data_IF_387937835147
#
_entry.id   IF_387937835147
#
_cell.length_a   1.000
_cell.length_b   1.000
_cell.length_c   1.000
_cell.angle_alpha   90.00
_cell.angle_beta   90.00
_cell.angle_gamma   90.00
#
_symmetry.space_group_name_H-M   'P 1'
#
loop_
_entity.id
_entity.type
_entity.pdbx_description
1 polymer ?
#
# COMPACT_ATOMS: atom_id res chain seq x y z
N UNK A 1 26.65 5.90 -58.95
CA UNK A 1 26.65 7.25 -58.73
C UNK A 1 26.94 7.43 -56.94
N UNK A 2 28.42 7.94 -56.70
CA UNK A 2 28.38 8.10 -55.45
C UNK A 2 27.17 9.04 -55.01
N UNK A 3 26.73 8.64 -53.65
CA UNK A 3 25.33 9.50 -53.02
C UNK A 3 25.94 10.58 -52.58
N UNK A 4 25.60 12.25 -52.80
CA UNK A 4 25.17 13.71 -52.26
C UNK A 4 25.60 13.51 -50.44
N UNK A 5 27.15 13.77 -50.26
CA UNK A 5 27.47 14.12 -48.85
C UNK A 5 26.61 14.61 -48.27
N UNK A 6 25.26 15.12 -48.58
CA UNK A 6 23.75 16.03 -47.80
C UNK A 6 23.19 15.22 -46.71
N UNK A 7 23.51 13.84 -47.90
CA UNK A 7 22.68 12.42 -47.52
C UNK A 7 23.01 11.97 -45.84
N UNK A 8 24.34 11.92 -46.04
CA UNK A 8 25.04 11.43 -44.54
C UNK A 8 24.74 12.47 -43.28
N UNK A 9 24.26 13.74 -43.76
CA UNK A 9 24.21 14.91 -42.68
C UNK A 9 22.67 14.74 -42.61
N UNK A 10 21.64 14.59 -43.69
CA UNK A 10 20.46 14.50 -43.09
C UNK A 10 20.10 13.23 -42.02
N UNK A 11 20.79 11.74 -42.67
CA UNK A 11 20.80 10.82 -41.69
C UNK A 11 21.15 11.22 -40.38
N UNK A 12 22.61 11.82 -39.75
CA UNK A 12 22.68 12.50 -38.81
C UNK A 12 22.25 13.08 -37.66
N UNK A 13 21.08 14.24 -38.42
CA UNK A 13 19.82 15.01 -37.66
C UNK A 13 18.72 14.02 -37.77
N UNK A 14 18.20 13.31 -38.58
CA UNK A 14 17.15 12.55 -38.35
C UNK A 14 17.31 11.53 -37.05
N UNK A 15 18.90 10.91 -36.80
CA UNK A 15 18.55 10.31 -35.80
C UNK A 15 18.92 10.92 -34.65
N UNK A 16 19.86 12.12 -34.26
CA UNK A 16 20.08 13.16 -33.39
C UNK A 16 18.43 13.60 -33.04
N UNK A 17 17.75 13.74 -33.98
CA UNK A 17 16.41 14.42 -33.42
C UNK A 17 15.94 13.04 -32.81
N UNK A 18 15.58 11.98 -33.05
CA UNK A 18 14.95 10.63 -33.27
C UNK A 18 15.44 10.55 -31.67
N UNK A 19 16.59 10.20 -31.04
CA UNK A 19 17.46 10.21 -29.99
C UNK A 19 16.85 10.83 -29.08
N UNK A 20 16.58 11.99 -29.37
CA UNK A 20 16.67 13.33 -28.08
C UNK A 20 15.31 12.93 -27.85
N UNK A 21 14.02 12.72 -28.80
CA UNK A 21 13.00 12.51 -28.72
C UNK A 21 12.53 11.24 -27.80
N UNK A 22 13.03 10.27 -27.89
CA UNK A 22 13.43 9.07 -27.15
C UNK A 22 14.01 9.30 -25.63
N UNK A 23 15.17 10.01 -25.60
CA UNK A 23 15.66 10.26 -24.11
C UNK A 23 14.59 11.48 -23.36
N UNK A 24 13.90 12.20 -24.25
CA UNK A 24 12.68 13.05 -23.64
C UNK A 24 11.75 12.31 -23.14
N UNK A 25 11.24 11.58 -23.80
CA UNK A 25 10.22 10.32 -23.49
C UNK A 25 10.66 9.08 -22.11
N UNK A 26 11.85 8.53 -22.22
CA UNK A 26 12.34 7.81 -21.35
C UNK A 26 12.29 8.86 -19.65
N UNK A 27 12.37 10.37 -19.67
CA UNK A 27 12.48 11.34 -18.88
C UNK A 27 10.82 11.12 -18.53
N UNK A 28 9.85 11.62 -19.00
CA UNK A 28 8.32 11.85 -19.00
C UNK A 28 8.19 10.27 -17.56
N UNK A 29 8.39 8.97 -18.36
CA UNK A 29 7.76 7.79 -17.93
C UNK A 29 7.88 7.77 -17.17
N UNK A 30 9.96 8.06 -16.31
CA UNK A 30 10.55 8.21 -14.85
C UNK A 30 9.75 8.81 -13.71
N UNK A 31 9.28 10.07 -14.15
CA UNK A 31 9.14 11.09 -13.54
C UNK A 31 7.17 10.70 -13.60
N UNK A 32 6.62 9.91 -14.21
CA UNK A 32 5.26 9.38 -14.01
C UNK A 32 5.20 7.72 -12.89
N UNK A 33 6.73 7.33 -12.92
CA UNK A 33 6.69 5.89 -12.36
C UNK A 33 6.80 6.34 -10.95
N UNK A 34 8.10 7.61 -11.16
CA UNK A 34 8.15 8.47 -9.70
C UNK A 34 7.28 8.26 -8.70
N UNK A 35 6.64 9.24 -9.65
CA UNK A 35 5.22 10.07 -8.76
C UNK A 35 3.95 8.92 -8.29
N UNK A 36 3.92 8.14 -9.21
CA UNK A 36 2.78 6.82 -8.56
C UNK A 36 3.54 5.94 -7.76
N UNK A 37 4.67 5.80 -7.53
CA UNK A 37 5.46 4.56 -6.28
C UNK A 37 5.09 5.56 -5.37
N UNK A 38 5.41 6.93 -5.20
CA UNK A 38 5.16 7.39 -4.45
C UNK A 38 4.25 7.99 -3.76
N UNK A 39 2.45 7.98 -4.70
CA UNK A 39 1.61 8.12 -4.24
C UNK A 39 1.41 6.57 -3.56
N UNK A 40 1.36 5.16 -4.02
CA UNK A 40 1.33 4.29 -3.52
C UNK A 40 2.13 3.66 -2.03
N UNK A 41 3.25 4.43 -2.02
CA UNK A 41 4.10 4.89 -0.35
C UNK A 41 3.56 5.35 0.46
N UNK A 42 2.92 6.09 0.13
CA UNK A 42 1.95 6.96 0.58
C UNK A 42 0.60 6.59 1.54
N UNK A 43 0.20 5.90 0.17
CA UNK A 43 -1.18 4.83 0.94
C UNK A 43 -0.63 3.97 1.55
N UNK A 44 0.64 2.93 1.77
CA UNK A 44 1.05 2.06 2.52
C UNK A 44 1.11 3.00 3.83
N UNK A 45 1.86 3.79 3.85
CA UNK A 45 2.34 4.33 5.39
C UNK A 45 1.16 5.13 6.09
N UNK A 46 0.24 5.56 5.15
CA UNK A 46 -1.32 5.80 5.56
C UNK A 46 -1.89 4.84 6.20
N UNK A 47 -2.02 3.69 5.52
CA UNK A 47 -3.09 2.30 5.81
C UNK A 47 -1.93 1.62 6.92
N UNK A 48 -0.36 1.40 7.41
CA UNK A 48 0.28 1.18 8.56
C UNK A 48 -0.32 1.63 9.68
N UNK A 49 -0.25 3.22 9.64
CA UNK A 49 -0.44 4.14 10.43
C UNK A 49 -2.47 3.53 10.96
N UNK A 50 -2.87 3.93 10.38
CA UNK A 50 -4.23 3.05 10.33
C UNK A 50 -4.24 2.11 11.19
N UNK A 51 -4.11 0.60 10.15
CA UNK A 51 -3.72 -0.33 11.26
C UNK A 51 -3.63 -0.41 12.76
N UNK A 52 -1.82 0.25 12.46
CA UNK A 52 -1.81 0.27 13.87
C UNK A 52 -2.49 1.04 14.94
N UNK A 53 -3.42 2.32 14.68
CA UNK A 53 -4.02 2.98 15.69
C UNK A 53 -5.28 2.10 15.89
N UNK A 54 -5.91 1.08 14.90
CA UNK A 54 -7.03 0.17 15.18
C UNK A 54 -6.38 -0.93 15.94
N UNK A 55 -5.70 -1.51 16.44
CA UNK A 55 -5.06 -2.57 17.09
C UNK A 55 -5.38 -1.98 18.03
N UNK A 56 -4.24 -0.85 18.59
CA UNK A 56 -3.95 0.04 19.49
C UNK A 56 -5.22 0.24 20.28
N UNK A 57 -6.31 0.65 19.66
CA UNK A 57 -7.69 0.97 19.85
C UNK A 57 -8.39 -0.40 20.76
N UNK A 58 -8.23 -1.44 19.72
CA UNK A 58 -8.62 -2.59 20.22
C UNK A 58 -8.19 -3.13 21.40
N UNK A 59 -6.88 -3.11 21.56
CA UNK A 59 -6.39 -3.06 22.32
C UNK A 59 -6.53 -2.80 23.67
N UNK A 60 -7.19 -1.47 23.81
CA UNK A 60 -7.11 -0.60 25.09
C UNK A 60 -8.75 -0.47 25.30
N UNK A 61 -9.68 -1.26 24.48
CA UNK A 61 -10.85 -1.68 24.74
C UNK A 61 -11.12 -2.57 25.73
N UNK A 62 -10.21 -3.92 25.01
CA UNK A 62 -10.15 -5.33 25.59
C UNK A 62 -9.43 -4.90 27.16
N UNK A 63 -8.34 -4.23 26.81
CA UNK A 63 -7.68 -3.67 28.65
C UNK A 63 -8.63 -2.96 29.27
N UNK A 64 -9.43 -2.38 29.06
CA UNK A 64 -10.70 -1.00 29.36
C UNK A 64 -11.45 -2.52 30.37
N UNK A 65 -11.77 -3.37 29.89
CA UNK A 65 -13.41 -4.22 29.93
C UNK A 65 -12.65 -4.92 31.45
N UNK A 66 -11.43 -5.75 30.99
CA UNK A 66 -10.83 -6.08 31.67
C UNK A 66 -10.66 -6.10 33.63
N UNK A 67 -10.39 -4.33 33.11
CA UNK A 67 -9.63 -3.93 34.35
C UNK A 67 -10.62 -3.27 35.17
N UNK A 68 -12.40 -3.51 34.47
CA UNK A 68 -13.58 -3.29 35.32
C UNK A 68 -14.10 -4.51 35.96
N UNK A 69 -13.97 -5.47 34.80
CA UNK A 69 -14.31 -7.24 35.70
C UNK A 69 -13.50 -7.30 36.71
N UNK A 70 -12.02 -7.29 36.93
CA UNK A 70 -11.06 -6.96 37.87
C UNK A 70 -11.47 -6.68 39.14
N UNK A 71 -12.28 -5.44 38.94
CA UNK A 71 -12.56 -4.07 40.04
C UNK A 71 -13.72 -4.64 40.31
N UNK A 72 -14.62 -5.37 40.01
CA UNK A 72 -16.09 -6.06 40.12
C UNK A 72 -15.93 -7.16 41.04
N UNK A 73 -15.02 -7.57 40.50
CA UNK A 73 -14.52 -9.37 41.02
C UNK A 73 -14.38 -9.32 42.84
N UNK A 74 -13.63 -8.07 42.98
CA UNK A 74 -12.95 -7.59 44.10
C UNK A 74 -13.93 -6.85 45.38
N UNK A 75 -14.85 -6.50 44.75
CA UNK A 75 -15.80 -5.37 45.50
C UNK A 75 -17.04 -6.52 46.07
N UNK A 76 -17.20 -6.24 47.46
CA UNK A 76 -18.08 -6.84 48.57
C UNK A 76 -19.79 -6.70 48.05
N UNK A 77 -19.86 -5.66 47.76
CA UNK A 77 -21.29 -5.13 46.82
C UNK A 77 -20.82 -5.13 45.75
N UNK A 78 -21.72 -5.75 44.60
CA UNK A 78 -21.74 -5.45 43.23
C UNK A 78 -21.49 -3.65 42.78
N UNK A 79 -21.55 -3.32 40.97
CA UNK A 79 -21.80 -2.25 40.95
C UNK A 79 -23.12 -1.75 40.57
N UNK A 80 -23.65 -0.89 41.09
CA UNK A 80 -25.35 -0.54 39.93
C UNK A 80 -24.89 -0.59 38.70
N UNK A 81 -25.62 -1.09 38.05
CA UNK A 81 -25.10 -1.81 36.27
C UNK A 81 -25.23 -1.29 35.80
N UNK A 82 -25.78 0.33 35.97
CA UNK A 82 -25.49 1.46 34.79
C UNK A 82 -24.34 2.02 35.22
N UNK A 83 -24.32 1.91 36.29
CA UNK A 83 -22.97 3.72 36.69
C UNK A 83 -21.48 2.89 36.07
N UNK A 84 -21.22 1.90 36.06
CA UNK A 84 -20.25 1.26 35.65
C UNK A 84 -19.81 1.31 34.23
N UNK A 85 -21.36 1.49 33.60
CA UNK A 85 -21.25 1.64 31.98
C UNK A 85 -21.02 2.42 31.43
N UNK A 86 -21.69 3.99 32.40
CA UNK A 86 -21.10 4.92 32.21
C UNK A 86 -19.63 5.52 32.15
N UNK A 87 -19.05 4.89 33.07
CA UNK A 87 -17.82 5.09 33.38
C UNK A 87 -16.95 4.43 32.15
N UNK A 88 -17.12 3.05 32.24
CA UNK A 88 -16.85 2.61 30.88
C UNK A 88 -16.40 3.53 29.93
N UNK A 89 -17.84 3.28 29.21
CA UNK A 89 -18.29 4.51 27.86
C UNK A 89 -17.32 5.62 28.07
N UNK A 90 -17.20 6.51 29.18
CA UNK A 90 -16.24 7.21 29.21
C UNK A 90 -14.70 7.36 28.86
N UNK A 91 -14.43 6.07 29.27
CA UNK A 91 -12.45 5.66 29.26
C UNK A 91 -12.90 5.67 28.45
N UNK A 92 -13.75 4.71 27.16
CA UNK A 92 -13.00 4.35 25.95
C UNK A 92 -13.76 4.67 24.65
N UNK A 93 -14.88 5.88 25.04
CA UNK A 93 -15.35 6.47 23.84
C UNK A 93 -14.75 6.89 22.57
N UNK A 94 -13.06 7.53 22.86
CA UNK A 94 -12.28 7.90 22.13
C UNK A 94 -11.72 6.64 21.31
N UNK A 95 -11.48 5.59 22.35
CA UNK A 95 -10.68 5.08 21.20
C UNK A 95 -11.88 4.27 20.25
N UNK A 96 -13.13 4.11 21.07
CA UNK A 96 -14.63 3.71 20.26
C UNK A 96 -14.83 4.02 19.37
N UNK A 97 -14.59 5.59 18.79
CA UNK A 97 -14.52 6.78 17.75
C UNK A 97 -13.34 6.45 16.89
N UNK A 98 -12.30 6.09 17.46
CA UNK A 98 -11.02 6.42 16.54
C UNK A 98 -10.91 4.78 16.25
N UNK A 99 -11.19 3.56 16.57
CA UNK A 99 -11.38 2.48 15.92
C UNK A 99 -12.69 2.35 14.66
N UNK A 100 -13.36 3.33 14.84
CA UNK A 100 -14.84 3.09 13.79
C UNK A 100 -13.94 4.04 12.97
N UNK A 101 -13.66 5.02 12.89
CA UNK A 101 -12.84 5.84 12.41
C UNK A 101 -11.46 5.27 10.74
N UNK A 102 -10.47 4.49 12.26
CA UNK A 102 -9.59 4.13 11.10
C UNK A 102 -10.28 2.81 10.45
N UNK A 103 -11.42 1.78 10.58
CA UNK A 103 -11.83 0.56 10.31
C UNK A 103 -12.57 1.10 8.82
N UNK A 104 -13.00 2.28 9.00
CA UNK A 104 -13.42 2.80 8.07
C UNK A 104 -12.83 2.97 7.05
N UNK A 105 -11.94 3.59 7.22
CA UNK A 105 -10.44 4.74 6.27
C UNK A 105 -9.94 3.34 6.05
N UNK A 106 -9.75 1.82 6.36
CA UNK A 106 -8.80 0.69 6.08
C UNK A 106 -10.05 0.14 5.00
N UNK A 107 -10.84 -0.44 5.09
CA UNK A 107 -11.87 -0.64 4.18
C UNK A 107 -11.97 -0.26 2.85
N UNK A 108 -12.24 1.32 3.16
CA UNK A 108 -12.27 2.12 2.07
C UNK A 108 -10.81 2.47 0.56
N UNK A 109 -9.58 1.59 1.68
CA UNK A 109 -8.83 1.54 0.77
C UNK A 109 -7.87 0.10 0.58
N UNK A 110 -9.08 -0.76 0.78
CA UNK A 110 -8.91 -2.18 0.67
C UNK A 110 -9.65 -2.60 -0.66
N UNK A 111 -9.39 -3.61 -1.56
CA UNK A 111 -9.59 -4.18 -2.46
C UNK A 111 -10.95 -5.12 -2.32
N UNK A 112 -12.07 -5.08 -2.32
CA UNK A 112 -13.24 -6.23 -1.96
C UNK A 112 -12.57 -7.46 -2.03
N UNK A 113 -12.14 -7.46 -3.41
CA UNK A 113 -12.00 -8.83 -4.02
C UNK A 113 -10.43 -9.61 -3.54
N UNK A 114 -9.33 -9.21 -3.86
CA UNK A 114 -8.42 -9.30 -3.34
C UNK A 114 -7.97 -9.25 -2.09
N UNK A 115 -8.63 -8.93 -0.75
CA UNK A 115 -8.18 -8.38 0.31
C UNK A 115 -9.51 -8.94 1.20
N UNK A 116 -10.06 -9.97 0.58
CA UNK A 116 -11.31 -10.61 1.38
C UNK A 116 -10.98 -11.13 2.92
N UNK A 117 -9.66 -11.51 3.04
CA UNK A 117 -9.61 -11.96 4.28
C UNK A 117 -9.24 -11.29 5.17
N UNK A 118 -8.43 -10.69 4.91
CA UNK A 118 -8.48 -9.15 5.93
C UNK A 118 -9.66 -8.66 6.22
N UNK A 119 -10.59 -8.18 5.43
CA UNK A 119 -11.91 -7.73 5.48
C UNK A 119 -12.87 -8.46 6.35
N UNK A 120 -12.44 -9.96 6.63
CA UNK A 120 -13.29 -10.65 7.06
C UNK A 120 -12.54 -10.82 8.73
N UNK A 121 -11.09 -10.44 9.05
CA UNK A 121 -10.65 -10.64 10.48
C UNK A 121 -11.27 -9.16 10.61
N UNK A 122 -11.44 -8.21 9.76
CA UNK A 122 -11.17 -6.44 10.21
C UNK A 122 -13.02 -6.49 10.82
N UNK A 123 -14.01 -7.34 9.96
CA UNK A 123 -15.63 -7.37 10.85
C UNK A 123 -15.67 -8.28 11.92
N UNK A 124 -14.85 -9.50 11.93
CA UNK A 124 -14.76 -9.56 13.74
C UNK A 124 -14.53 -8.99 14.55
N UNK A 125 -13.07 -7.92 14.37
CA UNK A 125 -12.75 -7.17 15.03
C UNK A 125 -13.67 -6.26 15.45
N UNK A 126 -14.71 -5.70 14.49
CA UNK A 126 -15.60 -4.74 14.76
C UNK A 126 -16.99 -5.21 15.52
N UNK A 127 -17.37 -6.51 15.29
CA UNK A 127 -18.03 -7.71 16.14
C UNK A 127 -17.55 -7.89 17.36
N UNK A 128 -16.45 -8.09 17.71
CA UNK A 128 -15.78 -8.32 19.40
C UNK A 128 -15.88 -6.99 20.34
N UNK A 129 -15.88 -5.67 19.39
CA UNK A 129 -16.32 -4.51 20.37
C UNK A 129 -18.42 -4.70 20.81
N UNK A 130 -19.05 -5.30 20.40
CA UNK A 130 -20.15 -5.60 20.45
C UNK A 130 -20.43 -6.90 21.64
N UNK A 131 -19.16 -7.30 21.68
CA UNK A 131 -19.71 -9.01 22.51
C UNK A 131 -18.40 -9.06 23.66
N UNK A 132 -18.86 -8.50 25.23
CA UNK A 132 -18.46 -8.59 26.48
C UNK A 132 -17.52 -9.95 26.34
N UNK A 133 -18.43 -11.00 26.25
CA UNK A 133 -17.42 -12.02 26.52
C UNK A 133 -15.82 -12.41 26.06
N UNK A 134 -16.02 -11.82 24.24
CA UNK A 134 -14.98 -11.52 24.01
C UNK A 134 -13.51 -10.68 23.99
N UNK A 135 -14.66 -9.57 24.73
CA UNK A 135 -13.47 -8.35 25.60
C UNK A 135 -12.85 -8.58 26.19
N UNK A 136 -13.47 -10.12 27.67
CA UNK A 136 -12.98 -10.23 28.47
C UNK A 136 -11.50 -11.26 28.33
N UNK A 137 -11.86 -12.21 27.18
CA UNK A 137 -10.27 -12.98 26.81
C UNK A 137 -9.66 -12.51 26.04
N UNK A 138 -8.88 -12.40 26.46
CA UNK A 138 -7.53 -11.19 26.39
C UNK A 138 -7.22 -12.13 25.04
N UNK A 139 -6.61 -13.40 25.52
CA UNK A 139 -5.78 -14.45 24.23
C UNK A 139 -6.74 -13.79 22.87
N UNK A 140 -7.82 -13.80 23.00
CA UNK A 140 -8.93 -13.93 22.02
C UNK A 140 -8.82 -12.62 21.03
N UNK A 141 -8.68 -11.27 21.77
CA UNK A 141 -8.18 -10.01 21.46
C UNK A 141 -6.58 -10.18 20.53
N UNK A 142 -5.39 -10.86 20.97
CA UNK A 142 -4.34 -10.38 21.13
C UNK A 142 -4.49 -11.50 19.58
N UNK A 143 -4.85 -12.89 19.53
CA UNK A 143 -5.11 -13.47 18.33
C UNK A 143 -5.76 -12.97 17.37
N UNK A 144 -6.92 -12.26 17.64
CA UNK A 144 -7.36 -11.32 16.27
C UNK A 144 -6.18 -9.92 15.91
N UNK A 145 -5.50 -9.60 16.68
CA UNK A 145 -4.59 -8.47 16.19
C UNK A 145 -3.45 -9.01 15.62
N UNK A 146 -2.65 -10.59 15.98
CA UNK A 146 -2.13 -10.79 15.59
C UNK A 146 -2.21 -10.88 13.96
N UNK A 147 -3.74 -11.81 13.77
CA UNK A 147 -3.93 -11.90 12.40
C UNK A 147 -4.50 -10.68 11.51
N UNK A 148 -4.90 -9.70 11.69
CA UNK A 148 -5.05 -8.43 11.03
C UNK A 148 -3.46 -7.77 10.63
N UNK A 149 -2.32 -7.77 11.87
CA UNK A 149 -0.89 -7.70 11.55
C UNK A 149 -0.43 -8.30 10.28
N UNK A 150 -0.79 -9.43 10.89
CA UNK A 150 -0.05 -10.78 9.61
C UNK A 150 -0.50 -10.49 8.03
N UNK A 151 -1.73 -10.41 7.97
CA UNK A 151 -2.46 -10.10 6.27
C UNK A 151 -2.06 -8.87 5.77
N UNK A 152 -2.07 -7.85 7.02
CA UNK A 152 -1.61 -6.54 6.36
C UNK A 152 -0.62 -6.64 6.41
N UNK A 153 0.74 -7.27 6.88
CA UNK A 153 2.22 -7.55 6.40
C UNK A 153 2.10 -8.02 5.14
N UNK A 154 1.54 -9.22 4.86
CA UNK A 154 1.41 -9.63 3.54
C UNK A 154 0.82 -8.86 2.14
N UNK A 155 -0.17 -7.97 2.30
CA UNK A 155 -0.36 -7.16 1.30
C UNK A 155 0.69 -5.73 1.25
N UNK A 156 0.94 -5.30 2.41
CA UNK A 156 2.35 -4.49 2.54
C UNK A 156 3.52 -4.94 1.52
N UNK A 157 3.59 -6.14 1.93
CA UNK A 157 5.50 -7.03 1.08
C UNK A 157 4.84 -7.10 -0.51
N UNK A 158 3.57 -7.41 -0.69
CA UNK A 158 2.81 -7.54 -2.15
C UNK A 158 3.28 -6.04 -2.67
N UNK A 159 2.50 -4.94 -2.35
CA UNK A 159 2.47 -3.83 -2.33
C UNK A 159 4.30 -3.09 -2.88
N UNK A 160 5.26 -3.79 -1.81
CA UNK A 160 6.02 -3.05 -1.86
C UNK A 160 7.18 -4.00 -3.02
N UNK A 161 7.02 -5.05 -3.18
CA UNK A 161 7.36 -5.74 -4.50
C UNK A 161 7.08 -5.20 -5.76
N UNK A 162 5.94 -4.66 -5.91
CA UNK A 162 5.37 -3.47 -6.63
C UNK A 162 6.18 -2.60 -7.09
N UNK A 163 6.00 -1.56 -5.95
CA UNK A 163 7.07 -0.42 -5.83
C UNK A 163 8.57 -0.54 -6.18
N UNK A 164 9.12 -1.28 -5.83
CA UNK A 164 10.45 -2.07 -5.64
C UNK A 164 10.92 -2.71 -8.00
N UNK A 165 10.01 -3.14 -8.10
CA UNK A 165 9.93 -3.31 -9.73
C UNK A 165 9.16 -2.84 -10.76
N UNK A 166 8.42 -2.03 -10.16
CA UNK A 166 7.76 -0.83 -11.14
C UNK A 166 6.35 -1.58 -11.81
N UNK A 167 5.15 -0.68 -12.24
CA UNK A 167 4.29 -0.80 -12.70
C UNK A 167 4.80 -2.12 -13.98
N UNK A 168 3.84 -3.19 -14.32
CA UNK A 168 3.76 -4.20 -15.56
C UNK A 168 3.92 -2.87 -16.86
N UNK A 169 3.16 -2.15 -16.87
CA UNK A 169 3.51 -1.24 -18.13
C UNK A 169 4.71 -0.39 -18.18
N UNK A 170 5.10 -0.03 -17.07
CA UNK A 170 6.83 0.78 -17.36
C UNK A 170 7.82 -0.08 -17.15
N UNK A 171 7.60 -1.62 -17.13
CA UNK A 171 8.77 -2.79 -17.32
C UNK A 171 8.97 -2.52 -19.03
N UNK A 172 7.59 -2.99 -19.80
CA UNK A 172 7.30 -3.31 -20.67
C UNK A 172 7.39 -1.94 -21.90
N UNK A 173 7.05 -1.06 -21.14
CA UNK A 173 7.76 0.42 -21.73
C UNK A 173 9.93 0.35 -21.84
N UNK A 174 9.74 -0.03 -20.47
CA UNK A 174 11.49 0.34 -20.66
C UNK A 174 12.35 -0.68 -21.68
N UNK A 175 11.32 -2.10 -21.85
CA UNK A 175 12.01 -2.87 -22.48
C UNK A 175 11.78 -2.71 -24.11
N UNK A 176 10.90 -2.10 -24.21
CA UNK A 176 10.27 -1.67 -25.73
C UNK A 176 11.55 -0.58 -26.53
N UNK A 177 11.50 0.58 -25.33
CA UNK A 177 12.18 1.62 -25.65
C UNK A 177 13.82 1.13 -25.89
N UNK A 178 14.47 -0.03 -24.48
CA UNK A 178 15.39 -0.42 -24.53
C UNK A 178 15.77 -1.10 -26.92
N UNK A 179 14.95 -1.64 -26.65
CA UNK A 179 14.88 -2.04 -28.13
C UNK A 179 14.99 -0.99 -29.38
N UNK A 180 14.49 -0.04 -29.44
CA UNK A 180 14.25 0.99 -29.95
C UNK A 180 15.43 1.77 -30.17
N UNK A 181 16.09 2.09 -29.07
CA UNK A 181 17.52 2.77 -29.03
C UNK A 181 18.76 1.86 -29.35
N UNK A 182 18.70 0.30 -28.91
CA UNK A 182 19.52 -0.37 -29.84
C UNK A 182 19.44 -0.65 -31.18
N UNK A 183 18.32 -0.29 -32.18
CA UNK A 183 17.97 -0.53 -33.34
C UNK A 183 18.38 1.03 -34.14
N UNK A 184 18.16 1.74 -33.60
CA UNK A 184 18.71 3.26 -34.01
C UNK A 184 20.36 3.39 -33.69
N UNK A 185 21.04 2.74 -33.12
CA UNK A 185 21.91 2.95 -32.68
C UNK A 185 23.28 1.71 -33.84
N UNK A 186 22.40 0.73 -33.90
CA UNK A 186 23.11 -0.41 -34.92
C UNK A 186 23.11 -0.09 -36.30
N UNK A 187 21.94 1.21 -36.89
CA UNK A 187 21.34 1.50 -38.30
C UNK A 187 22.64 2.51 -38.35
N UNK A 188 23.26 3.55 -37.44
CA UNK A 188 24.31 4.16 -38.23
C UNK A 188 26.05 2.64 -38.30
N UNK A 189 26.50 2.02 -37.86
CA UNK A 189 27.43 1.26 -37.96
C UNK A 189 26.91 0.05 -39.46
N UNK A 190 25.97 -0.36 -39.83
CA UNK A 190 25.43 -0.77 -40.80
C UNK A 190 25.03 0.03 -41.90
N UNK A 191 24.66 0.91 -41.93
CA UNK A 191 24.89 2.07 -43.36
C UNK A 191 26.17 2.24 -43.34
N UNK A 192 26.93 2.82 -42.60
CA UNK A 192 28.42 2.70 -42.83
C UNK A 192 29.61 1.83 -43.61
N UNK A 193 28.79 0.34 -43.31
CA UNK A 193 29.43 -1.08 -43.70
C UNK A 193 29.15 -1.27 -45.15
N UNK A 194 27.69 -1.04 -45.39
CA UNK A 194 27.18 -1.60 -46.95
C UNK A 194 27.46 -0.33 -48.24
N UNK A 195 28.15 1.20 -46.99
CA UNK A 195 28.62 1.82 -48.01
C UNK A 195 30.10 1.36 -48.29
N UNK A 196 31.12 1.01 -47.57
CA UNK A 196 32.81 0.56 -47.32
C UNK A 196 32.56 -0.28 -48.29
N UNK A 197 32.09 -1.07 -48.37
CA UNK A 197 31.94 -2.43 -49.39
C UNK A 197 31.00 -2.25 -50.61
#
# INVERSE_FOLDING_TARGET
>A
MPLPNTIFVAIGVITAASLTGVFSFITLINQKEGKVSEFRQNWIDALRKDIAKLTSCLDRISTSWQLIKLREDKKEVPFDGLVWMDDLNELVKDDVSNFSECHNRILLSLNPEDDKELISKLKIAKLSLSNSEVLFEKAEIDTQIENIVYLTQQLLKTEWEVVKSGEKAYINTKRATTFIVATLLLTLPVTYFYFLN
#
